data_IF_179757404271
#
_entry.id   IF_179757404271
#
_cell.length_a   1.000
_cell.length_b   1.000
_cell.length_c   1.000
_cell.angle_alpha   90.00
_cell.angle_beta   90.00
_cell.angle_gamma   90.00
#
_symmetry.space_group_name_H-M   'P 1'
#
loop_
_entity.id
_entity.type
_entity.pdbx_description
1 polymer ?
#
# COMPACT_ATOMS: atom_id res chain seq x y z
N UNK A 1 -3.17 9.97 15.36
CA UNK A 1 -2.00 9.41 15.48
C UNK A 1 -2.04 9.27 14.30
N UNK A 2 -0.88 9.88 13.32
CA UNK A 2 -0.81 9.60 11.90
C UNK A 2 0.33 8.39 11.34
N UNK A 3 -0.16 8.27 10.25
CA UNK A 3 0.17 6.39 9.69
C UNK A 3 1.25 7.13 8.23
N UNK A 4 2.08 6.49 7.88
CA UNK A 4 2.51 6.54 6.96
C UNK A 4 2.10 5.19 5.68
N UNK A 5 1.45 5.85 4.78
CA UNK A 5 1.23 5.69 3.19
C UNK A 5 2.30 5.13 2.70
N UNK A 6 2.54 3.76 2.35
CA UNK A 6 4.16 3.47 1.84
C UNK A 6 3.66 2.97 0.72
N UNK A 7 3.67 3.01 -0.64
CA UNK A 7 3.29 2.21 -1.79
C UNK A 7 5.00 2.12 -2.58
N UNK A 8 5.25 0.84 -2.69
CA UNK A 8 6.19 0.09 -3.30
C UNK A 8 6.15 0.60 -4.78
N UNK A 9 7.12 1.73 -5.31
CA UNK A 9 7.08 2.35 -6.88
C UNK A 9 8.33 1.68 -7.50
N UNK A 10 9.29 1.51 -7.10
CA UNK A 10 9.72 0.27 -8.16
C UNK A 10 10.61 -0.65 -7.20
N UNK A 11 10.34 -1.40 -8.65
CA UNK A 11 10.87 -2.99 -7.84
C UNK A 11 11.99 -3.08 -6.94
N UNK A 12 12.43 -4.52 -6.46
CA UNK A 12 13.85 -4.86 -6.25
C UNK A 12 14.47 -6.17 -6.45
N UNK A 13 13.91 -6.18 -7.90
CA UNK A 13 15.14 -6.98 -9.08
C UNK A 13 16.24 -6.11 -8.72
N UNK A 14 17.12 -7.34 -8.43
CA UNK A 14 18.79 -6.69 -8.61
C UNK A 14 19.00 -6.37 -7.59
N UNK A 15 18.88 -6.34 -6.44
CA UNK A 15 18.87 -5.35 -5.65
C UNK A 15 19.67 -6.52 -4.17
N UNK A 16 20.53 -6.23 -3.44
CA UNK A 16 20.59 -7.10 -2.03
C UNK A 16 19.53 -7.64 -1.35
N UNK A 17 20.08 -8.68 -0.87
CA UNK A 17 19.21 -9.27 0.04
C UNK A 17 18.11 -8.69 1.01
N UNK A 18 19.08 -7.89 1.78
CA UNK A 18 19.10 -6.73 2.47
C UNK A 18 17.98 -6.08 2.45
N UNK A 19 17.65 -4.84 1.31
CA UNK A 19 17.01 -4.74 0.90
C UNK A 19 15.66 -5.04 0.55
N UNK A 20 15.59 -6.37 -0.07
CA UNK A 20 14.75 -6.89 -0.15
C UNK A 20 14.03 -7.47 1.69
N UNK A 21 14.95 -7.89 1.99
CA UNK A 21 14.66 -8.32 3.48
C UNK A 21 13.63 -6.93 4.14
N UNK A 22 14.03 -5.48 4.07
CA UNK A 22 13.48 -4.58 4.35
C UNK A 22 12.33 -3.97 3.89
N UNK A 23 12.03 -4.55 2.60
CA UNK A 23 10.94 -4.84 2.01
C UNK A 23 9.45 -5.83 2.38
N UNK A 24 9.94 -7.12 2.56
CA UNK A 24 9.69 -7.70 3.06
C UNK A 24 9.11 -7.72 4.71
N UNK A 25 9.65 -7.16 5.38
CA UNK A 25 9.74 -6.58 6.77
C UNK A 25 8.55 -5.45 6.55
N UNK A 26 8.27 -4.73 5.53
CA UNK A 26 6.81 -3.71 5.91
C UNK A 26 6.68 -3.96 5.22
N UNK A 27 5.92 -5.45 4.33
CA UNK A 27 4.82 -6.07 4.23
C UNK A 27 4.83 -5.81 2.41
N UNK A 28 5.68 -5.21 1.73
CA UNK A 28 5.70 -4.90 0.15
C UNK A 28 6.28 -6.20 -0.29
N UNK A 29 5.54 -7.06 -1.26
CA UNK A 29 5.58 -8.29 -1.58
C UNK A 29 5.95 -7.72 -3.32
N UNK A 30 4.39 -7.03 -4.10
CA UNK A 30 4.61 -6.51 -4.99
C UNK A 30 4.81 -4.91 -5.34
N UNK A 31 5.32 -4.73 -6.85
CA UNK A 31 4.84 -3.00 -7.38
C UNK A 31 2.98 -2.43 -6.89
N UNK A 32 3.94 -1.84 -6.92
CA UNK A 32 2.27 -0.55 -6.38
C UNK A 32 1.55 -1.14 -5.85
N UNK A 33 1.92 -2.12 -4.42
CA UNK A 33 1.31 -2.54 -3.46
C UNK A 33 1.40 -1.20 -2.43
N UNK A 34 0.29 -0.63 -1.57
CA UNK A 34 0.40 -0.02 -0.91
C UNK A 34 0.13 -0.53 1.19
N UNK A 35 1.00 0.25 1.48
CA UNK A 35 0.56 -0.70 3.06
C UNK A 35 0.84 0.99 4.56
N UNK A 36 0.15 0.18 5.43
CA UNK A 36 0.13 1.82 6.47
C UNK A 36 0.24 0.88 7.82
N UNK A 37 1.83 1.81 8.16
CA UNK A 37 2.03 1.58 9.26
C UNK A 37 2.29 2.95 10.60
N UNK A 38 2.25 2.68 11.47
CA UNK A 38 2.27 4.31 12.25
C UNK A 38 3.41 4.79 12.41
N UNK A 39 3.20 6.36 12.59
CA UNK A 39 4.47 6.66 12.57
C UNK A 39 5.64 6.83 13.81
N UNK A 40 6.44 5.75 13.61
CA UNK A 40 7.45 5.63 14.23
C UNK A 40 8.86 5.89 13.79
N UNK A 41 9.93 6.02 14.79
CA UNK A 41 11.20 6.12 14.14
C UNK A 41 11.64 4.57 13.73
N UNK A 42 10.82 3.72 14.02
CA UNK A 42 11.76 2.07 13.41
C UNK A 42 10.47 1.82 12.07
N UNK A 43 9.71 3.12 11.73
CA UNK A 43 9.06 2.20 10.33
C UNK A 43 10.01 3.89 9.24
N UNK A 44 10.54 4.54 9.97
CA UNK A 44 11.09 5.92 9.20
C UNK A 44 12.23 5.66 9.29
N UNK A 45 13.10 4.63 9.91
CA UNK A 45 14.05 4.17 9.34
C UNK A 45 14.22 3.05 8.45
N UNK A 46 13.23 2.24 8.83
CA UNK A 46 12.93 1.31 7.65
C UNK A 46 12.92 2.25 5.98
N UNK A 47 12.58 3.21 6.20
CA UNK A 47 11.88 3.78 5.11
C UNK A 47 12.89 4.31 4.34
N UNK A 48 13.86 4.76 5.02
CA UNK A 48 15.28 5.55 4.77
C UNK A 48 16.07 4.54 3.80
N UNK A 49 15.87 3.67 4.50
CA UNK A 49 16.89 2.22 3.71
C UNK A 49 16.33 2.05 2.46
N UNK A 50 15.35 2.06 2.36
CA UNK A 50 14.30 1.89 0.55
C UNK A 50 13.69 3.27 0.27
N UNK A 51 14.36 4.33 0.29
CA UNK A 51 13.67 5.51 -0.09
C UNK A 51 13.60 5.38 -1.47
N UNK A 52 14.44 4.88 -2.22
CA UNK A 52 14.38 5.28 -3.35
C UNK A 52 13.47 4.43 -4.24
N UNK A 53 13.01 3.16 -3.41
CA UNK A 53 11.99 2.28 -4.30
C UNK A 53 10.60 2.65 -3.68
N UNK A 54 10.08 3.35 -2.73
CA UNK A 54 9.09 3.82 -1.91
C UNK A 54 8.48 4.89 -2.38
N UNK A 55 7.03 5.39 -2.46
CA UNK A 55 6.87 6.83 -2.10
C UNK A 55 6.04 6.45 -1.18
N UNK A 56 5.82 7.63 0.07
CA UNK A 56 5.59 7.95 1.27
C UNK A 56 4.89 8.97 1.18
N UNK A 57 3.58 9.02 2.00
CA UNK A 57 2.57 9.99 2.53
C UNK A 57 2.59 9.85 4.01
N UNK A 58 2.42 11.02 4.62
CA UNK A 58 1.60 11.25 5.41
C UNK A 58 0.21 11.57 5.37
N UNK A 59 -0.56 10.39 6.81
CA UNK A 59 -2.02 10.54 6.86
C UNK A 59 -2.41 10.21 7.92
N UNK A 60 -3.95 10.65 8.22
CA UNK A 60 -4.37 10.91 9.46
C UNK A 60 -4.73 9.06 9.71
N UNK A 61 -5.44 8.31 9.16
CA UNK A 61 -5.66 7.25 9.32
C UNK A 61 -5.16 6.19 8.25
N UNK A 62 -5.08 4.69 8.67
CA UNK A 62 -4.73 4.02 8.11
C UNK A 62 -6.01 3.03 7.57
N UNK A 63 -5.54 3.06 6.14
CA UNK A 63 -6.88 2.52 5.21
C UNK A 63 -7.04 1.12 5.34
N UNK A 64 -8.02 -0.22 4.93
CA UNK A 64 -8.23 -0.86 5.66
C UNK A 64 -8.24 -2.30 3.87
N UNK A 65 -7.82 -2.96 3.51
CA UNK A 65 -7.74 -3.37 2.20
C UNK A 65 -9.25 -3.14 1.64
N UNK A 66 -10.07 -3.35 2.56
CA UNK A 66 -11.34 -3.76 1.70
C UNK A 66 -11.83 -1.95 1.72
N UNK A 67 -11.44 -0.59 2.20
CA UNK A 67 -11.74 0.52 2.00
C UNK A 67 -10.64 1.05 0.40
N UNK A 68 -9.60 0.52 0.42
CA UNK A 68 -8.74 0.70 -0.52
C UNK A 68 -9.81 -0.26 -1.82
N UNK A 69 -9.57 -0.68 -2.21
CA UNK A 69 -10.44 -1.50 -3.02
C UNK A 69 -12.01 -0.92 -3.42
N UNK A 70 -12.46 -0.52 -2.56
CA UNK A 70 -13.84 0.23 -2.84
C UNK A 70 -13.29 1.61 -3.58
N UNK A 71 -12.61 2.17 -2.78
CA UNK A 71 -12.33 3.84 -3.55
C UNK A 71 -11.75 3.55 -4.81
N UNK A 72 -10.75 2.20 -5.43
CA UNK A 72 -10.56 1.95 -6.77
C UNK A 72 -11.30 1.25 -7.57
N UNK A 73 -13.06 0.83 -7.06
CA UNK A 73 -13.80 0.76 -7.73
C UNK A 73 -14.25 1.68 -8.61
N UNK A 74 -14.42 1.71 -9.83
CA UNK A 74 -15.20 2.99 -10.84
C UNK A 74 -16.77 2.22 -10.38
N UNK A 75 -17.56 3.61 -10.78
CA UNK A 75 -19.23 3.46 -10.95
C UNK A 75 -19.57 2.39 -11.92
N UNK A 76 -20.07 1.51 -11.26
CA UNK A 76 -20.40 0.31 -12.43
C UNK A 76 -21.56 0.75 -13.77
N UNK A 77 -22.38 2.07 -13.48
CA UNK A 77 -22.44 2.57 -15.08
C UNK A 77 -23.84 2.03 -15.62
N UNK A 78 -24.02 1.33 -14.53
CA UNK A 78 -25.55 0.71 -14.91
C UNK A 78 -26.51 0.38 -13.50
N UNK A 79 -27.85 0.16 -13.52
CA UNK A 79 -28.55 -0.40 -12.26
C UNK A 79 -29.58 -1.63 -12.71
N UNK A 80 -29.86 -2.52 -11.93
CA UNK A 80 -30.62 -3.65 -12.45
C UNK A 80 -31.85 -3.09 -11.56
N UNK A 81 -33.14 -2.90 -12.60
CA UNK A 81 -34.61 -2.74 -12.49
C UNK A 81 -35.06 -3.09 -11.65
N UNK A 82 -34.97 -4.99 -12.30
CA UNK A 82 -35.75 -6.10 -11.88
C UNK A 82 -35.04 -7.35 -12.10
N UNK A 83 -34.24 -8.40 -10.58
CA UNK A 83 -33.98 -9.54 -11.24
C UNK A 83 -35.28 -10.23 -11.37
N UNK A 84 -35.03 -10.84 -12.11
CA UNK A 84 -36.41 -12.12 -12.80
C UNK A 84 -35.51 -13.11 -11.85
N UNK A 85 -36.50 -14.16 -11.43
CA UNK A 85 -36.36 -15.24 -11.02
C UNK A 85 -36.25 -16.20 -11.65
N UNK A 86 -35.05 -17.19 -11.55
CA UNK A 86 -34.69 -18.62 -11.93
C UNK A 86 -35.27 -18.94 -11.90
#
# INVERSE_FOLDING_TARGET
>A
MSFFRITLHRSAIGLPKSTRGVLDALGLHRRSQTVFHPVSPQFAGMILKVKELVRVEEVDRAMSQTELRELRRPDPGFYVEKAVAR
#
